data_IF_574176213363
#
_entry.id   IF_574176213363
#
_cell.length_a   1.000
_cell.length_b   1.000
_cell.length_c   1.000
_cell.angle_alpha   90.00
_cell.angle_beta   90.00
_cell.angle_gamma   90.00
#
_symmetry.space_group_name_H-M   'P 1'
#
loop_
_entity.id
_entity.type
_entity.pdbx_description
1 polymer ?
#
# COMPACT_ATOMS: atom_id res chain seq x y z
N UNK A 1 -16.19 -20.20 -6.97
CA UNK A 1 -16.66 -20.80 -5.99
C UNK A 1 -16.36 -20.29 -4.53
N UNK A 2 -17.03 -21.10 -3.42
CA UNK A 2 -16.84 -20.14 -2.23
C UNK A 2 -15.61 -19.24 -2.36
N UNK A 3 -14.18 -20.21 -2.69
CA UNK A 3 -12.73 -19.91 -1.99
C UNK A 3 -13.04 -18.21 -3.06
N UNK A 4 -13.26 -17.83 -4.60
CA UNK A 4 -13.21 -17.48 -4.97
C UNK A 4 -13.93 -16.11 -4.56
N UNK A 5 -15.41 -16.09 -4.09
CA UNK A 5 -16.10 -15.01 -3.12
C UNK A 5 -15.43 -14.43 -2.69
N UNK A 6 -14.37 -15.66 -1.80
CA UNK A 6 -13.58 -15.06 -0.10
C UNK A 6 -12.40 -14.59 -0.60
N UNK A 7 -11.69 -15.05 -1.75
CA UNK A 7 -10.24 -14.09 -2.07
C UNK A 7 -11.33 -12.40 -2.59
N UNK A 8 -12.27 -12.70 -3.50
CA UNK A 8 -12.86 -11.07 -3.87
C UNK A 8 -12.86 -10.55 -2.88
N UNK A 9 -13.53 -10.87 -1.93
CA UNK A 9 -14.04 -10.18 -0.84
C UNK A 9 -12.73 -9.84 0.49
N UNK A 10 -12.34 -10.44 0.76
CA UNK A 10 -11.12 -10.42 1.23
C UNK A 10 -10.73 -8.97 1.75
N UNK A 11 -9.86 -8.73 0.86
CA UNK A 11 -9.71 -7.23 0.99
C UNK A 11 -10.28 -6.04 1.41
N UNK A 12 -12.09 -5.94 0.93
CA UNK A 12 -12.61 -5.29 1.62
C UNK A 12 -12.87 -5.51 3.39
N UNK A 13 -12.61 -6.65 3.86
CA UNK A 13 -12.73 -7.27 5.15
C UNK A 13 -11.47 -6.55 5.89
N UNK A 14 -10.09 -6.09 4.93
CA UNK A 14 -9.05 -6.24 6.05
C UNK A 14 -9.14 -5.07 6.52
N UNK A 15 -10.22 -3.59 6.43
CA UNK A 15 -10.87 -2.62 7.48
C UNK A 15 -11.28 -3.60 9.00
N UNK A 16 -12.28 -3.55 9.24
CA UNK A 16 -13.21 -3.13 10.42
C UNK A 16 -12.57 -4.58 10.94
N UNK A 17 -13.25 -5.65 10.32
CA UNK A 17 -13.27 -7.12 10.53
C UNK A 17 -11.70 -7.99 10.37
N UNK A 18 -10.63 -7.59 9.61
CA UNK A 18 -9.67 -7.82 9.86
C UNK A 18 -8.28 -6.98 10.25
N UNK A 19 -8.78 -5.25 10.46
CA UNK A 19 -8.09 -4.63 11.11
C UNK A 19 -6.44 -4.86 12.27
N UNK A 20 -6.39 -6.13 12.84
CA UNK A 20 -5.52 -6.32 13.81
C UNK A 20 -5.30 -7.72 13.18
N UNK A 21 -5.47 -8.04 12.03
CA UNK A 21 -4.64 -9.50 11.69
C UNK A 21 -3.07 -9.07 11.51
N UNK A 22 -2.51 -9.74 11.42
CA UNK A 22 -0.79 -9.53 11.06
C UNK A 22 -0.74 -9.34 9.75
N UNK A 23 0.09 -8.11 9.32
CA UNK A 23 0.20 -7.40 7.71
C UNK A 23 0.85 -8.21 7.28
N UNK A 24 1.71 -9.48 7.76
CA UNK A 24 2.17 -10.48 6.96
C UNK A 24 1.46 -11.13 5.64
N UNK A 25 0.85 -12.10 7.24
CA UNK A 25 0.20 -13.07 6.86
C UNK A 25 -1.64 -12.34 6.54
N UNK A 26 -1.69 -10.86 6.55
CA UNK A 26 -2.56 -10.12 5.47
C UNK A 26 -2.22 -10.09 4.01
N UNK A 27 -0.79 -9.84 3.82
CA UNK A 27 -0.36 -9.85 2.57
C UNK A 27 -0.82 -11.16 1.99
N UNK A 28 -0.13 -12.28 2.26
CA UNK A 28 0.16 -13.46 2.21
C UNK A 28 -1.30 -14.24 1.62
N UNK A 29 -2.97 -13.62 2.47
CA UNK A 29 -4.12 -13.97 2.27
C UNK A 29 -4.74 -13.23 1.20
N UNK A 30 -3.84 -12.80 0.76
CA UNK A 30 -4.44 -11.61 -0.46
C UNK A 30 -4.43 -12.32 -1.54
N UNK A 31 -5.43 -12.08 -2.57
CA UNK A 31 -4.78 -12.52 -3.77
C UNK A 31 -4.82 -11.01 -4.95
N UNK A 32 -4.09 -10.12 -5.30
CA UNK A 32 -3.82 -8.80 -5.76
C UNK A 32 -4.57 -8.88 -7.08
N UNK A 33 -4.84 -7.77 -7.42
CA UNK A 33 -5.28 -8.16 -9.26
C UNK A 33 -4.01 -7.77 -9.87
N UNK A 34 -3.67 -8.40 -10.71
CA UNK A 34 -2.50 -7.81 -12.22
C UNK A 34 -2.66 -6.57 -12.46
N UNK A 35 -2.85 -5.51 -11.70
CA UNK A 35 -3.29 -4.14 -11.99
C UNK A 35 -1.88 -3.07 -11.99
N UNK A 36 -1.65 -2.27 -12.91
CA UNK A 36 -0.74 -1.31 -13.23
C UNK A 36 -1.03 0.13 -12.56
N UNK A 37 -0.68 0.64 -11.51
CA UNK A 37 -1.55 2.10 -11.72
C UNK A 37 -0.47 2.77 -12.74
N UNK A 38 -1.75 3.65 -13.58
CA UNK A 38 -2.05 4.71 -13.90
C UNK A 38 -0.72 5.89 -13.84
N UNK A 39 -0.90 6.71 -15.09
CA UNK A 39 0.40 8.14 -14.74
C UNK A 39 -0.43 8.81 -13.56
N UNK A 40 -1.41 9.15 -13.43
CA UNK A 40 -2.16 9.86 -12.61
C UNK A 40 -1.91 9.86 -11.00
N UNK A 41 -2.01 8.50 -10.82
CA UNK A 41 -2.02 7.37 -9.69
C UNK A 41 -0.10 7.78 -9.05
N UNK A 42 0.59 7.49 -10.00
CA UNK A 42 2.22 7.67 -9.95
C UNK A 42 2.74 8.99 -9.33
N UNK A 43 1.71 10.19 -10.17
CA UNK A 43 2.30 11.40 -9.80
C UNK A 43 1.70 11.81 -8.73
N UNK A 44 0.39 11.64 -8.20
CA UNK A 44 0.16 11.62 -6.70
C UNK A 44 0.87 11.05 -5.61
N UNK A 45 1.20 10.16 -5.98
CA UNK A 45 1.68 9.03 -5.14
C UNK A 45 3.17 9.64 -4.63
N UNK A 46 3.97 10.58 -6.07
CA UNK A 46 5.12 10.76 -5.75
C UNK A 46 4.95 12.07 -5.14
N UNK A 47 3.67 13.07 -5.19
CA UNK A 47 3.61 14.06 -4.46
C UNK A 47 3.63 13.96 -3.13
N UNK A 48 2.55 13.22 -2.67
CA UNK A 48 2.70 11.87 -1.40
C UNK A 48 4.47 12.31 -0.67
N UNK A 49 4.74 11.14 -1.67
CA UNK A 49 6.03 10.39 -0.58
C UNK A 49 6.97 11.94 -0.53
N UNK A 50 7.07 13.04 -1.45
CA UNK A 50 8.10 14.52 -1.23
C UNK A 50 7.27 15.27 -0.36
N UNK A 51 6.20 14.89 0.05
CA UNK A 51 5.83 16.07 1.01
C UNK A 51 4.90 17.12 0.24
N UNK A 52 4.24 17.16 -0.97
CA UNK A 52 4.16 18.29 -1.48
C UNK A 52 2.09 17.88 -1.32
N UNK A 53 1.89 16.30 -1.08
CA UNK A 53 0.29 16.45 -1.14
C UNK A 53 0.15 15.58 0.43
N UNK A 54 -1.06 15.96 1.47
CA UNK A 54 -1.40 15.28 2.56
C UNK A 54 -1.89 14.14 2.26
N UNK A 55 -2.29 13.21 2.98
CA UNK A 55 -2.56 12.05 3.65
C UNK A 55 -3.38 11.71 2.90
N UNK A 56 -4.27 12.87 3.22
CA UNK A 56 -5.94 12.55 2.71
C UNK A 56 -6.29 12.76 1.98
N UNK A 57 -5.47 13.87 1.33
CA UNK A 57 -5.90 14.17 -0.20
C UNK A 57 -4.91 13.03 -1.06
N UNK A 58 -3.72 12.02 -1.01
CA UNK A 58 -3.77 10.73 -1.12
C UNK A 58 -4.20 9.84 -1.65
N UNK A 59 -4.85 9.38 -0.36
CA UNK A 59 -5.60 8.05 0.00
C UNK A 59 -5.97 7.40 -0.99
N UNK A 60 -6.85 7.95 -2.23
CA UNK A 60 -7.52 7.26 -3.41
C UNK A 60 -6.04 6.80 -4.19
N UNK A 61 -5.05 7.00 -4.23
CA UNK A 61 -3.82 6.91 -4.78
C UNK A 61 -2.81 5.40 -3.85
N UNK A 62 -2.43 6.25 -2.72
CA UNK A 62 -2.49 5.24 -1.36
C UNK A 62 -3.19 3.65 -1.52
N UNK A 63 -4.31 3.96 -1.71
CA UNK A 63 -5.51 2.75 -1.54
C UNK A 63 -4.80 1.51 -3.15
N UNK A 64 -4.78 2.28 -4.09
CA UNK A 64 -4.68 1.78 -5.68
C UNK A 64 -3.02 1.08 -5.96
N UNK A 65 -2.48 1.45 -4.42
CA UNK A 65 -0.79 1.07 -4.27
C UNK A 65 -0.54 -0.07 -3.64
N UNK A 66 -1.89 -0.18 -2.18
CA UNK A 66 -1.26 -1.21 -1.28
C UNK A 66 -2.84 -2.42 -2.21
N UNK A 67 -3.56 -2.21 -3.03
CA UNK A 67 -4.16 -2.84 -3.59
C UNK A 67 -3.32 -4.07 -4.52
N UNK A 68 -2.56 -3.44 -4.83
CA UNK A 68 -1.22 -4.09 -6.13
C UNK A 68 -0.15 -4.31 -4.97
N UNK A 69 0.14 -4.20 -3.94
CA UNK A 69 1.16 -5.06 -3.27
C UNK A 69 1.03 -6.28 -2.98
N UNK A 70 1.82 -6.79 -2.90
CA UNK A 70 2.20 -8.03 -3.81
C UNK A 70 3.02 -9.00 -2.59
N UNK A 71 3.88 -8.25 -2.02
CA UNK A 71 5.58 -9.09 -1.09
C UNK A 71 5.25 -8.84 0.20
N UNK A 72 4.66 -10.20 0.73
CA UNK A 72 4.67 -10.01 2.18
C UNK A 72 5.36 -10.00 2.74
N UNK A 73 6.61 -9.82 2.45
CA UNK A 73 7.71 -9.66 3.53
C UNK A 73 8.87 -8.67 3.36
N UNK A 74 8.24 -7.81 2.28
CA UNK A 74 8.74 -6.63 1.99
C UNK A 74 8.05 -5.33 3.37
N UNK A 75 8.76 -5.04 4.11
CA UNK A 75 8.23 -4.02 5.36
C UNK A 75 7.46 -2.87 4.58
N UNK A 76 7.90 -2.58 3.46
CA UNK A 76 7.16 -1.28 2.97
C UNK A 76 5.64 -1.28 2.85
N UNK A 77 5.51 -2.77 1.68
CA UNK A 77 3.93 -3.15 1.71
C UNK A 77 3.36 -3.43 3.17
N UNK A 78 3.99 -4.17 3.83
CA UNK A 78 3.08 -4.54 5.33
C UNK A 78 2.18 -2.90 5.81
N UNK A 79 3.72 -1.62 6.09
CA UNK A 79 2.91 -0.44 6.64
C UNK A 79 1.66 -0.24 5.64
N UNK A 80 2.45 -0.08 3.94
CA UNK A 80 1.24 0.32 3.46
C UNK A 80 -0.01 -0.43 3.71
N UNK A 81 -0.07 -1.52 3.71
CA UNK A 81 -1.71 -2.24 3.70
C UNK A 81 -2.02 -2.03 5.18
N UNK A 82 -1.03 -1.74 6.24
CA UNK A 82 -1.29 -1.65 8.12
C UNK A 82 -2.18 -0.11 8.02
N UNK A 83 -1.34 0.87 7.08
CA UNK A 83 -2.14 2.19 7.37
C UNK A 83 -3.41 2.34 6.45
N UNK A 84 -3.27 1.62 5.05
CA UNK A 84 -4.58 2.18 4.09
C UNK A 84 -5.68 1.04 4.29
N UNK A 85 -5.32 -0.05 4.08
CA UNK A 85 -6.06 -1.64 4.16
C UNK A 85 -6.98 -1.56 5.24
N UNK A 86 -5.79 -1.97 6.41
CA UNK A 86 -6.47 -2.43 7.77
C UNK A 86 -6.89 -0.74 8.44
N UNK A 87 -6.50 -0.15 7.85
CA UNK A 87 -7.28 1.50 8.28
C UNK A 87 -6.13 1.78 10.02
N UNK A 88 -5.55 1.06 10.31
CA UNK A 88 -4.92 1.35 11.71
C UNK A 88 -4.69 2.28 12.07
N UNK A 89 -5.26 2.96 13.10
CA UNK A 89 -4.74 4.29 13.78
C UNK A 89 -3.42 4.78 13.86
N UNK A 90 -2.60 6.19 13.18
CA UNK A 90 -0.92 6.17 13.86
C UNK A 90 -0.45 5.81 15.07
N UNK A 91 -0.96 6.30 16.06
CA UNK A 91 -0.58 5.53 17.64
C UNK A 91 -0.20 3.67 17.32
N UNK A 92 -1.12 2.95 16.90
CA UNK A 92 -1.17 1.88 16.55
C UNK A 92 -0.27 1.53 15.14
N UNK A 93 -0.02 1.92 14.51
CA UNK A 93 1.63 1.66 13.40
C UNK A 93 3.42 2.17 13.81
N UNK A 94 3.04 3.37 14.80
CA UNK A 94 4.34 3.49 15.25
C UNK A 94 4.51 2.92 16.00
N UNK A 95 3.18 2.64 17.41
CA UNK A 95 3.77 1.04 17.89
C UNK A 95 4.61 -0.35 17.34
N UNK A 96 4.28 -0.63 16.61
CA UNK A 96 4.31 -1.83 15.43
C UNK A 96 5.69 -1.50 15.03
N UNK A 97 5.94 -0.70 14.87
CA UNK A 97 7.37 -0.17 14.27
C UNK A 97 8.46 0.58 15.24
N UNK A 98 8.05 0.84 16.51
CA UNK A 98 8.72 1.25 17.61
C UNK A 98 9.34 2.95 16.93
N UNK A 99 7.85 3.31 16.58
CA UNK A 99 8.07 4.90 16.05
C UNK A 99 8.20 5.79 17.16
N UNK A 100 8.91 6.61 17.15
CA UNK A 100 8.03 8.36 18.29
C UNK A 100 6.93 8.75 18.07
N UNK A 101 6.08 8.50 17.35
CA UNK A 101 4.54 8.67 17.13
C UNK A 101 4.36 8.35 15.74
N UNK A 102 3.17 9.48 15.19
CA UNK A 102 2.19 9.58 14.01
C UNK A 102 3.28 10.62 12.92
N UNK A 103 4.43 11.70 13.70
CA UNK A 103 5.06 11.96 12.39
C UNK A 103 6.27 11.20 11.79
N UNK A 104 6.48 10.71 12.53
CA UNK A 104 7.63 9.68 11.87
C UNK A 104 7.40 8.59 11.20
N UNK A 105 5.77 8.12 11.96
CA UNK A 105 4.92 6.63 10.67
C UNK A 105 4.82 7.45 9.26
N UNK A 106 4.44 8.83 9.46
CA UNK A 106 4.10 9.34 8.23
C UNK A 106 5.32 9.72 7.53
N UNK A 107 6.05 9.93 8.03
CA UNK A 107 7.39 10.40 7.13
C UNK A 107 7.94 8.90 6.67
N UNK A 108 7.82 7.84 7.35
CA UNK A 108 8.04 6.48 7.03
C UNK A 108 7.30 5.79 6.20
N UNK A 109 6.36 6.28 6.11
CA UNK A 109 4.85 5.99 5.27
C UNK A 109 5.41 6.48 3.80
N UNK A 110 5.46 8.07 3.55
CA UNK A 110 5.90 8.75 2.92
C UNK A 110 7.21 8.35 1.84
N UNK A 111 8.29 7.54 2.38
CA UNK A 111 9.50 7.13 2.01
C UNK A 111 9.40 5.74 1.57
N UNK A 112 8.61 4.89 2.02
CA UNK A 112 7.76 3.54 1.83
C UNK A 112 7.04 3.63 0.40
N UNK A 113 6.82 4.74 -0.07
CA UNK A 113 5.82 4.59 -1.12
C UNK A 113 6.64 5.36 -1.93
N UNK A 114 7.75 6.22 -1.68
CA UNK A 114 8.33 6.36 -2.83
C UNK A 114 9.32 5.43 -3.86
N UNK A 115 10.13 4.68 -2.66
CA UNK A 115 10.77 3.44 -2.66
C UNK A 115 10.10 2.96 -3.99
N UNK A 116 8.77 2.28 -3.45
CA UNK A 116 7.80 0.97 -4.12
C UNK A 116 7.71 1.88 -5.66
N UNK A 117 6.97 3.44 -5.80
CA UNK A 117 6.78 3.27 -6.78
C UNK A 117 7.95 3.72 -8.07
N UNK A 118 9.61 3.65 -7.76
CA UNK A 118 10.15 3.46 -8.43
C UNK A 118 10.27 1.97 -8.76
N UNK A 119 10.62 1.14 -7.20
CA UNK A 119 10.29 -0.41 -8.27
C UNK A 119 9.03 -0.92 -9.32
N UNK A 120 8.09 -0.32 -9.45
CA UNK A 120 6.67 0.07 -10.28
C UNK A 120 7.24 0.32 -11.37
N UNK A 121 7.93 1.74 -11.52
CA UNK A 121 8.64 2.54 -12.87
C UNK A 121 9.49 2.03 -13.55
N UNK A 122 10.46 0.65 -13.10
CA UNK A 122 11.32 0.06 -13.85
C UNK A 122 10.60 -1.16 -14.27
N UNK A 123 9.55 -1.46 -14.39
CA UNK A 123 9.30 -2.66 -14.96
C UNK A 123 7.53 -1.96 -16.30
N UNK A 124 8.17 -0.69 -15.99
CA UNK A 124 7.09 0.42 -17.62
C UNK A 124 8.24 0.55 -18.30
N UNK A 125 9.43 0.65 -18.43
CA UNK A 125 10.72 0.51 -19.62
C UNK A 125 10.48 -0.77 -20.36
N UNK A 126 10.21 -1.50 -20.85
CA UNK A 126 10.09 -2.61 -21.53
C UNK A 126 9.41 -2.87 -22.38
N UNK A 127 8.39 -2.29 -22.66
CA UNK A 127 7.35 -2.92 -23.54
C UNK A 127 6.62 -1.63 -24.49
N UNK A 128 6.88 -0.82 -24.78
CA UNK A 128 6.76 0.15 -25.71
C UNK A 128 7.63 0.93 -26.81
N UNK A 129 7.83 -0.42 -27.41
CA UNK A 129 8.55 0.24 -29.04
C UNK A 129 7.42 -0.68 -29.93
N UNK A 130 6.39 -0.44 -30.30
CA UNK A 130 6.05 -0.97 -31.70
C UNK A 130 7.45 -0.65 -32.62
N UNK A 131 7.13 -1.93 -33.57
CA UNK A 131 7.97 -1.67 -35.14
C UNK A 131 7.19 -1.43 -35.90
#
# INVERSE_FOLDING_TARGET
>A
GAADRFQAQFPLQLGEPFSRLDPELALTLRNPPPERLDRETLERLQAFGEGRLPYLDALGALHRLAVVARDAEDPRQQLLLMKVLQRRAWPEVAGHWSLSGKGEAERRLRRAVLDLIQGQRVGLSDDAIPR
#
